data_IF_845924814301
#
_entry.id   IF_845924814301
#
_cell.length_a   1.000
_cell.length_b   1.000
_cell.length_c   1.000
_cell.angle_alpha   90.00
_cell.angle_beta   90.00
_cell.angle_gamma   90.00
#
_symmetry.space_group_name_H-M   'P 1'
#
loop_
_entity.id
_entity.type
_entity.pdbx_description
1 polymer ?
#
# COMPACT_ATOMS: atom_id res chain seq x y z
N UNK A 1 -11.00 71.16 -3.82
CA UNK A 1 -9.53 70.10 -3.14
C UNK A 1 -10.26 69.38 -3.59
N UNK A 2 -9.12 68.10 -4.11
CA UNK A 2 -9.27 66.22 -4.23
C UNK A 2 -8.44 66.11 -3.02
N UNK A 3 -9.07 65.53 -2.32
CA UNK A 3 -7.97 64.30 -0.96
C UNK A 3 -7.59 63.31 -2.03
N UNK A 4 -6.16 63.18 -2.09
CA UNK A 4 -5.19 62.24 -2.50
C UNK A 4 -5.21 61.96 -1.50
N UNK A 5 -6.16 60.57 -1.80
CA UNK A 5 -5.67 59.25 -0.30
C UNK A 5 -4.57 58.73 -1.25
N UNK A 6 -3.40 58.50 0.09
CA UNK A 6 -2.66 58.10 0.53
C UNK A 6 -2.12 56.42 -0.58
N UNK A 7 -1.92 56.06 -1.52
CA UNK A 7 -1.38 55.02 -2.26
C UNK A 7 -0.79 54.22 -1.70
N UNK A 8 0.41 54.39 -0.96
CA UNK A 8 1.13 53.69 0.05
C UNK A 8 0.21 53.09 1.45
N UNK A 9 -1.10 53.57 1.51
CA UNK A 9 -1.71 53.01 3.17
C UNK A 9 -2.00 52.29 1.93
N UNK A 10 -3.08 51.81 0.91
CA UNK A 10 -4.01 51.31 0.49
C UNK A 10 -3.27 50.01 0.63
N UNK A 11 -2.20 49.83 -0.25
CA UNK A 11 -0.87 49.00 -0.80
C UNK A 11 -0.52 48.00 0.67
N UNK A 12 -0.46 48.73 1.58
CA UNK A 12 -0.37 48.18 3.05
C UNK A 12 -0.75 47.31 3.34
N UNK A 13 -2.88 48.12 3.48
CA UNK A 13 -3.73 47.36 4.01
C UNK A 13 -3.73 46.48 2.88
N UNK A 14 -3.79 46.16 1.79
CA UNK A 14 -3.69 44.98 0.91
C UNK A 14 -2.93 44.23 0.80
N UNK A 15 -1.82 43.91 1.46
CA UNK A 15 -0.73 43.11 1.50
C UNK A 15 -0.91 42.27 3.05
N UNK A 16 -1.45 43.26 3.98
CA UNK A 16 -2.19 42.96 5.36
C UNK A 16 -2.94 41.78 4.96
N UNK A 17 -3.97 42.30 4.27
CA UNK A 17 -5.55 41.58 4.43
C UNK A 17 -5.11 40.35 3.20
N UNK A 18 -3.69 40.09 2.55
CA UNK A 18 -3.48 38.97 2.10
C UNK A 18 -2.46 37.95 2.54
N UNK A 19 -1.65 38.09 3.23
CA UNK A 19 -1.23 37.46 4.24
C UNK A 19 -1.82 37.09 5.13
N UNK A 20 -3.19 37.91 5.75
CA UNK A 20 -3.85 36.75 6.91
C UNK A 20 -5.12 36.37 5.33
N UNK A 21 -5.01 36.24 4.47
CA UNK A 21 -5.96 35.18 3.78
C UNK A 21 -5.25 33.88 3.28
N UNK A 22 -4.06 34.06 3.09
CA UNK A 22 -3.06 32.99 2.70
C UNK A 22 -2.70 32.59 4.17
N UNK A 23 -2.95 32.95 5.48
CA UNK A 23 -2.54 32.50 6.84
C UNK A 23 -3.60 31.23 7.03
N UNK A 24 -5.05 31.56 6.73
CA UNK A 24 -5.78 31.67 6.75
C UNK A 24 -6.61 30.20 5.82
N UNK A 25 -5.60 30.31 4.68
CA UNK A 25 -6.06 29.06 3.56
C UNK A 25 -4.99 27.81 3.98
N UNK A 26 -3.85 28.55 4.56
CA UNK A 26 -2.96 27.48 5.34
C UNK A 26 -3.76 26.30 6.54
N UNK A 27 -3.76 27.37 7.71
CA UNK A 27 -4.63 26.45 8.38
C UNK A 27 -5.78 26.30 8.20
N UNK A 28 -6.50 26.34 7.23
CA UNK A 28 -7.37 25.84 6.79
C UNK A 28 -7.51 24.13 5.76
N UNK A 29 -6.68 24.46 4.77
CA UNK A 29 -5.86 23.25 4.45
C UNK A 29 -5.50 22.41 5.59
N UNK A 30 -4.65 22.52 6.68
CA UNK A 30 -3.93 21.98 7.43
C UNK A 30 -4.75 21.12 8.02
N UNK A 31 -6.35 21.90 8.55
CA UNK A 31 -6.76 21.31 9.08
C UNK A 31 -8.60 20.16 8.40
N UNK A 32 -7.61 20.37 7.13
CA UNK A 32 -8.45 19.19 5.77
C UNK A 32 -8.21 18.37 5.79
N UNK A 33 -6.46 17.70 6.47
CA UNK A 33 -6.23 16.60 6.71
C UNK A 33 -7.28 15.95 7.17
N UNK A 34 -7.64 14.75 6.84
CA UNK A 34 -8.47 13.80 7.42
C UNK A 34 -7.69 12.96 8.92
N UNK A 35 -8.27 13.09 9.95
CA UNK A 35 -7.80 12.49 10.78
C UNK A 35 -6.62 11.02 10.72
N UNK A 36 -6.79 10.34 9.98
CA UNK A 36 -6.02 9.31 9.56
C UNK A 36 -5.15 8.76 8.40
N UNK A 37 -4.89 10.90 8.03
CA UNK A 37 -3.66 10.95 7.61
C UNK A 37 -2.44 10.30 7.92
N UNK A 38 -2.56 10.22 9.43
CA UNK A 38 -1.33 10.12 9.83
C UNK A 38 -0.56 8.80 9.16
N UNK A 39 0.44 8.92 9.41
CA UNK A 39 1.56 7.69 8.66
C UNK A 39 1.86 7.06 9.67
N UNK A 40 1.83 5.54 9.51
CA UNK A 40 1.82 4.57 10.97
C UNK A 40 3.32 3.86 10.59
N UNK A 41 3.64 3.10 11.27
CA UNK A 41 4.55 1.59 10.69
C UNK A 41 4.28 1.02 10.32
N UNK A 42 4.06 0.15 8.98
CA UNK A 42 4.10 -0.92 8.32
C UNK A 42 4.18 -2.05 9.25
N UNK A 43 5.24 -2.23 10.23
CA UNK A 43 5.62 -3.38 11.19
C UNK A 43 3.91 -3.41 11.91
N UNK A 44 3.04 -2.61 12.32
CA UNK A 44 2.06 -2.84 12.98
C UNK A 44 0.92 -3.73 11.81
N UNK A 45 1.15 -3.92 10.99
CA UNK A 45 0.49 -5.18 10.21
C UNK A 45 0.94 -6.05 9.28
N UNK A 46 2.28 -6.43 10.40
CA UNK A 46 3.35 -7.23 9.79
C UNK A 46 2.17 -8.34 10.65
N UNK A 47 2.85 -9.72 10.22
CA UNK A 47 2.89 -11.14 11.18
C UNK A 47 3.42 -11.37 12.64
N UNK A 48 2.29 -11.37 13.81
CA UNK A 48 3.12 -11.79 14.62
C UNK A 48 3.62 -13.15 14.75
N UNK A 49 3.23 -13.92 14.36
CA UNK A 49 3.72 -15.63 13.61
C UNK A 49 2.86 -16.10 12.46
N UNK A 50 3.94 -16.46 11.55
CA UNK A 50 3.12 -17.33 10.35
C UNK A 50 3.78 -18.59 10.76
N UNK A 51 3.13 -19.80 9.86
CA UNK A 51 3.11 -21.28 10.97
C UNK A 51 3.61 -21.08 9.28
N UNK A 52 5.01 -22.51 9.14
CA UNK A 52 5.68 -22.59 7.50
C UNK A 52 5.19 -23.67 7.65
N UNK A 53 4.85 -24.73 8.23
CA UNK A 53 4.03 -25.68 8.25
C UNK A 53 2.53 -26.08 7.57
N UNK A 54 1.69 -24.67 7.70
CA UNK A 54 0.91 -24.35 7.38
C UNK A 54 0.40 -24.58 5.81
N UNK A 55 -0.55 -24.78 5.38
CA UNK A 55 -1.20 -25.20 3.75
C UNK A 55 -1.93 -23.94 3.02
N UNK A 56 -0.97 -23.64 2.29
CA UNK A 56 -0.93 -21.65 1.19
C UNK A 56 -2.37 -21.94 0.80
N UNK A 57 -3.47 -22.89 1.37
CA UNK A 57 -4.83 -22.09 0.37
C UNK A 57 -4.92 -22.55 -1.06
N UNK A 58 -5.56 -21.79 -1.25
CA UNK A 58 -5.76 -21.53 -3.04
C UNK A 58 -4.35 -21.11 -4.02
N UNK A 59 -3.33 -20.77 -3.02
CA UNK A 59 -2.51 -20.25 -4.06
C UNK A 59 -1.94 -18.69 -3.73
N UNK A 60 -1.08 -18.51 -4.19
CA UNK A 60 -0.64 -17.08 -4.72
C UNK A 60 -1.09 -16.08 -5.91
N UNK A 61 -1.00 -14.79 -6.21
CA UNK A 61 -1.24 -13.78 -7.21
C UNK A 61 0.07 -13.09 -7.11
N UNK A 62 0.85 -12.92 -7.83
CA UNK A 62 1.96 -12.01 -8.04
C UNK A 62 1.03 -10.82 -8.22
N UNK A 63 1.42 -9.56 -7.69
CA UNK A 63 1.14 -7.88 -7.79
C UNK A 63 2.14 -7.19 -8.34
N UNK A 64 3.60 -7.26 -8.30
CA UNK A 64 4.52 -6.64 -8.49
C UNK A 64 5.66 -7.23 -9.00
N UNK A 65 6.75 -7.29 -9.94
CA UNK A 65 7.71 -8.01 -10.33
C UNK A 65 8.81 -7.44 -11.11
N UNK A 66 10.08 -7.03 -10.81
CA UNK A 66 11.36 -6.92 -11.52
C UNK A 66 12.60 -7.52 -11.34
N UNK A 67 13.53 -7.21 -11.50
CA UNK A 67 14.75 -7.88 -11.64
C UNK A 67 15.54 -8.34 -10.36
N UNK A 68 14.93 -7.50 -8.72
CA UNK A 68 15.88 -7.52 -7.74
C UNK A 68 14.45 -7.38 -6.84
N UNK A 69 12.75 -7.69 -7.26
CA UNK A 69 11.80 -7.26 -6.08
C UNK A 69 10.75 -7.76 -6.50
N UNK A 70 9.79 -9.02 -6.01
CA UNK A 70 8.08 -9.00 -6.01
C UNK A 70 7.93 -8.98 -4.88
N UNK A 71 6.15 -8.45 -5.34
CA UNK A 71 5.53 -8.28 -4.63
C UNK A 71 3.99 -9.45 -5.01
N UNK A 72 4.56 -10.25 -3.73
CA UNK A 72 2.76 -11.48 -3.72
C UNK A 72 2.26 -11.20 -2.94
N UNK A 73 1.03 -11.69 -3.00
CA UNK A 73 -0.54 -12.17 -2.15
C UNK A 73 -0.67 -13.50 -2.24
N UNK A 74 -1.47 -13.97 -0.73
CA UNK A 74 -2.39 -15.24 -0.70
C UNK A 74 -3.55 -14.92 0.06
N UNK A 75 -4.30 -16.12 0.51
CA UNK A 75 -5.57 -15.54 1.16
C UNK A 75 -5.17 -14.49 2.47
N UNK A 76 -3.94 -15.06 2.97
CA UNK A 76 -4.04 -14.42 4.75
C UNK A 76 -2.75 -13.05 4.39
N UNK A 77 -2.55 -12.65 3.83
CA UNK A 77 -1.46 -11.87 3.55
C UNK A 77 -0.39 -11.45 2.17
N UNK A 78 0.11 -10.23 2.43
CA UNK A 78 0.87 -9.64 1.08
C UNK A 78 2.03 -10.25 1.55
N UNK A 79 3.26 -10.03 0.99
CA UNK A 79 4.67 -10.59 0.97
C UNK A 79 5.30 -9.20 -0.23
N UNK A 80 6.46 -8.80 0.56
CA UNK A 80 7.45 -7.90 -0.46
C UNK A 80 8.98 -8.76 -0.37
N UNK A 81 9.58 -9.47 -1.69
CA UNK A 81 10.80 -10.15 -1.38
C UNK A 81 11.50 -10.02 -2.33
N UNK A 82 12.91 -9.57 -1.71
CA UNK A 82 13.83 -9.13 -2.47
C UNK A 82 14.82 -10.50 -2.94
N UNK A 83 15.29 -10.86 -4.14
CA UNK A 83 15.58 -11.68 -5.10
C UNK A 83 16.95 -11.52 -5.03
N UNK A 84 17.67 -10.50 -4.52
CA UNK A 84 19.00 -10.27 -4.16
C UNK A 84 19.30 -10.57 -3.15
N UNK A 85 18.63 -10.70 -2.08
CA UNK A 85 19.10 -10.85 -0.47
C UNK A 85 18.18 -12.00 -0.08
N UNK A 86 17.60 -12.77 -1.15
CA UNK A 86 16.89 -13.78 -1.09
C UNK A 86 15.90 -14.05 0.39
N UNK A 87 15.24 -12.93 0.56
CA UNK A 87 14.48 -12.25 1.90
C UNK A 87 13.37 -12.22 1.64
N UNK A 88 11.90 -12.20 2.60
CA UNK A 88 10.92 -11.20 3.12
C UNK A 88 11.74 -10.06 3.45
N UNK A 89 11.29 -9.06 2.84
CA UNK A 89 11.56 -7.55 3.43
C UNK A 89 10.03 -7.07 4.54
N UNK A 90 8.81 -7.22 3.55
CA UNK A 90 7.89 -6.97 4.58
C UNK A 90 6.54 -8.09 4.30
N UNK A 91 5.51 -8.18 5.19
CA UNK A 91 4.52 -8.83 5.64
C UNK A 91 3.20 -8.08 5.61
N UNK A 92 2.30 -8.16 5.26
CA UNK A 92 0.66 -7.40 5.17
C UNK A 92 -0.20 -8.80 5.95
N UNK A 93 -0.58 -8.79 6.92
CA UNK A 93 -1.49 -9.40 7.84
C UNK A 93 -3.10 -8.89 7.42
N UNK A 94 -3.82 -9.77 6.62
CA UNK A 94 -4.72 -9.23 6.10
C UNK A 94 -6.19 -9.22 7.40
N UNK A 95 -5.98 -9.90 8.13
CA UNK A 95 -6.79 -10.07 9.36
C UNK A 95 -6.28 -8.57 10.22
N UNK A 96 -5.63 -8.32 10.21
CA UNK A 96 -4.85 -7.01 10.98
C UNK A 96 -5.13 -5.89 10.32
N UNK A 97 -5.93 -5.97 8.99
CA UNK A 97 -6.03 -4.82 7.89
C UNK A 97 -7.88 -5.26 7.80
N UNK A 98 -8.19 -6.17 7.89
CA UNK A 98 -9.75 -6.27 7.33
C UNK A 98 -10.30 -7.32 8.06
N UNK A 99 -9.61 -7.76 9.64
CA UNK A 99 -10.66 -8.46 10.25
C UNK A 99 -10.77 -10.25 9.97
N UNK A 100 -10.51 -9.97 8.42
CA UNK A 100 -10.95 -11.56 7.79
C UNK A 100 -9.82 -11.67 6.84
N UNK A 101 -9.88 -12.71 6.31
CA UNK A 101 -8.71 -13.73 5.49
C UNK A 101 -9.40 -13.03 3.80
N UNK A 102 -8.48 -12.77 2.81
CA UNK A 102 -8.95 -12.00 1.49
C UNK A 102 -9.15 -13.01 1.07
N UNK A 103 -9.68 -13.10 -0.49
CA UNK A 103 -9.65 -14.00 -1.82
C UNK A 103 -8.57 -14.12 -2.78
N UNK A 104 -8.13 -14.75 -2.99
CA UNK A 104 -7.14 -15.23 -4.19
C UNK A 104 -7.91 -15.38 -5.60
N UNK A 105 -8.83 -16.28 -5.43
CA UNK A 105 -9.47 -16.67 -6.64
C UNK A 105 -10.45 -15.65 -6.92
N UNK A 106 -10.60 -15.04 -8.07
CA UNK A 106 -11.60 -14.29 -8.26
C UNK A 106 -11.89 -12.84 -7.80
N UNK A 107 -11.08 -12.67 -6.92
CA UNK A 107 -10.80 -11.22 -6.19
C UNK A 107 -11.77 -10.47 -5.83
N UNK A 108 -12.69 -11.55 -4.93
CA UNK A 108 -13.60 -11.17 -4.25
C UNK A 108 -13.15 -10.90 -2.68
N UNK A 109 -13.36 -9.96 -2.20
CA UNK A 109 -12.40 -9.15 -0.80
C UNK A 109 -11.38 -9.01 -0.69
N UNK A 110 -10.35 -8.95 -1.67
CA UNK A 110 -9.24 -8.17 -1.51
C UNK A 110 -8.83 -7.75 -2.94
N UNK A 111 -8.28 -6.34 -2.92
CA UNK A 111 -7.79 -5.78 -4.16
C UNK A 111 -6.44 -5.32 -3.69
N UNK A 112 -5.22 -5.73 -4.14
CA UNK A 112 -4.10 -5.42 -4.63
C UNK A 112 -3.94 -4.50 -5.51
N UNK A 113 -2.86 -3.38 -5.58
CA UNK A 113 -2.54 -2.40 -6.78
C UNK A 113 -1.23 -1.82 -6.58
N UNK A 114 -0.38 -2.41 -7.01
CA UNK A 114 1.04 -2.18 -6.34
C UNK A 114 1.61 -0.58 -8.03
N UNK A 115 2.33 0.15 -7.74
CA UNK A 115 2.51 1.30 -8.57
C UNK A 115 3.59 0.62 -9.85
N UNK A 116 4.00 1.40 -11.13
CA UNK A 116 4.84 0.17 -12.03
C UNK A 116 6.56 -0.14 -11.61
N UNK A 117 6.77 1.57 -10.45
CA UNK A 117 7.69 1.14 -9.87
C UNK A 117 7.74 0.11 -8.83
N UNK A 118 6.94 -0.42 -7.86
CA UNK A 118 7.08 -1.07 -6.74
C UNK A 118 6.86 -0.66 -5.75
N UNK A 119 7.30 0.82 -5.64
CA UNK A 119 7.20 1.88 -4.69
C UNK A 119 5.75 2.31 -3.24
N UNK A 120 4.61 1.96 -4.54
CA UNK A 120 3.60 2.77 -3.67
C UNK A 120 2.07 0.87 -3.99
N UNK A 121 1.79 0.95 -2.70
CA UNK A 121 0.75 -0.52 -3.11
C UNK A 121 -0.61 0.46 -2.16
N UNK A 122 -1.53 0.17 -2.81
CA UNK A 122 -3.23 0.10 -2.33
C UNK A 122 -3.81 -0.98 -2.47
N UNK A 123 -4.10 -1.43 -1.30
CA UNK A 123 -4.96 -2.47 -0.26
C UNK A 123 -5.98 -2.03 -0.05
N UNK A 124 -6.86 -3.29 -0.81
CA UNK A 124 -8.37 -2.56 -0.02
C UNK A 124 -8.86 -3.88 -0.33
N UNK A 125 -9.65 -4.05 0.93
CA UNK A 125 -10.53 -4.86 1.37
C UNK A 125 -11.81 -4.80 1.17
N UNK A 126 -13.19 -5.65 0.54
CA UNK A 126 -14.47 -5.41 -0.06
C UNK A 126 -15.38 -6.67 0.10
N UNK A 127 -16.54 -6.26 0.75
CA UNK A 127 -17.08 -7.83 0.99
C UNK A 127 -18.30 -7.58 -0.23
N UNK A 128 -18.01 -8.61 -0.84
CA UNK A 128 -19.22 -9.24 -1.98
C UNK A 128 -20.23 -9.31 -1.26
N UNK A 129 -20.85 -9.50 -0.46
CA UNK A 129 -22.24 -9.55 0.08
C UNK A 129 -22.60 -8.04 0.53
N UNK A 130 -22.04 -6.80 0.43
CA UNK A 130 -22.35 -5.45 0.87
C UNK A 130 -21.31 -4.55 -0.39
N UNK A 131 -21.65 -4.64 -1.31
CA UNK A 131 -20.79 -4.40 -2.72
C UNK A 131 -20.59 -2.64 -2.54
N UNK A 132 -21.62 -2.36 -2.04
CA UNK A 132 -21.90 -0.34 -1.57
C UNK A 132 -20.87 -0.17 -0.45
N UNK A 133 -20.82 -1.18 0.40
CA UNK A 133 -19.86 -0.47 1.67
C UNK A 133 -18.47 0.25 0.97
N UNK A 134 -18.26 1.08 1.60
CA UNK A 134 -17.12 2.32 1.37
C UNK A 134 -15.92 1.60 3.01
N UNK A 135 -15.35 0.65 2.17
CA UNK A 135 -13.98 0.46 2.45
C UNK A 135 -12.72 1.30 2.42
N UNK A 136 -12.41 1.13 3.55
CA UNK A 136 -10.66 2.26 3.81
C UNK A 136 -9.64 1.47 2.92
N UNK A 137 -9.09 2.46 1.87
CA UNK A 137 -7.62 2.13 1.39
C UNK A 137 -6.56 2.08 2.25
N UNK A 138 -5.58 1.17 2.09
CA UNK A 138 -4.64 0.74 2.67
C UNK A 138 -3.39 1.54 1.81
N UNK A 139 -2.60 2.69 2.18
CA UNK A 139 -1.88 3.52 0.95
C UNK A 139 -0.64 2.98 2.00
N UNK A 140 0.16 2.03 0.85
CA UNK A 140 1.48 1.50 1.84
C UNK A 140 2.80 2.25 0.40
N UNK A 141 3.65 2.90 1.45
CA UNK A 141 4.95 3.36 0.85
C UNK A 141 6.45 2.42 1.20
N UNK A 142 6.50 1.71 0.13
CA UNK A 142 7.82 0.75 0.23
C UNK A 142 9.30 1.49 0.91
N UNK A 143 9.42 3.08 0.07
CA UNK A 143 10.73 2.98 1.05
C UNK A 143 10.88 3.83 2.03
N UNK A 144 9.03 3.90 2.69
CA UNK A 144 9.14 4.60 4.10
C UNK A 144 9.00 3.43 5.01
N UNK A 145 8.17 2.29 4.51
CA UNK A 145 7.96 1.15 5.41
C UNK A 145 6.38 1.74 6.15
N UNK A 146 6.07 2.58 5.60
CA UNK A 146 4.99 3.11 6.26
C UNK A 146 3.55 3.00 5.75
N UNK A 147 2.65 3.24 6.15
CA UNK A 147 1.48 3.19 5.63
C UNK A 147 0.12 4.20 6.01
N UNK A 148 -1.03 5.05 5.49
CA UNK A 148 -2.16 5.23 5.96
C UNK A 148 -3.50 5.01 5.59
N UNK A 149 -4.32 5.20 6.42
CA UNK A 149 -5.74 4.82 5.63
C UNK A 149 -6.56 5.94 4.98
N UNK A 150 -7.72 5.38 3.98
CA UNK A 150 -8.41 7.18 3.72
C UNK A 150 -9.38 6.13 2.68
N UNK A 151 -9.97 7.06 1.99
CA UNK A 151 -11.07 6.55 1.04
C UNK A 151 -10.14 6.39 -0.35
N UNK A 152 -10.95 5.14 -1.05
CA UNK A 152 -10.05 4.71 -2.01
C UNK A 152 -9.50 5.29 -3.34
N UNK A 153 -8.92 5.70 -4.08
CA UNK A 153 -8.71 6.07 -5.35
C UNK A 153 -8.05 5.16 -5.95
N UNK A 154 -8.63 4.89 -7.16
CA UNK A 154 -7.55 4.10 -8.57
C UNK A 154 -6.03 4.17 -8.68
N UNK A 155 -5.37 3.55 -8.41
CA UNK A 155 -3.90 4.04 -8.57
C UNK A 155 -3.81 4.30 -10.55
N UNK A 156 -3.22 5.28 -10.99
CA UNK A 156 -3.67 5.27 -12.39
C UNK A 156 -2.41 4.74 -13.05
N UNK A 157 -0.97 4.79 -12.51
CA UNK A 157 -0.07 4.36 -12.80
C UNK A 157 0.59 2.75 -12.21
N UNK A 158 -0.27 1.83 -12.06
CA UNK A 158 -0.57 0.57 -11.62
C UNK A 158 0.32 -0.56 -12.80
N UNK A 159 1.36 -1.31 -12.17
CA UNK A 159 1.74 -2.20 -12.75
C UNK A 159 0.63 -3.43 -13.39
N UNK A 160 0.38 -4.09 -14.01
CA UNK A 160 -0.01 -4.80 -15.19
C UNK A 160 0.41 -6.47 -14.62
N UNK A 161 -0.04 -7.18 -13.48
CA UNK A 161 0.46 -8.69 -13.19
C UNK A 161 0.76 -9.14 -14.87
N UNK A 162 -0.17 -8.87 -15.85
CA UNK A 162 -0.61 -9.66 -16.69
C UNK A 162 1.41 -9.40 -17.97
N UNK A 163 2.03 -8.35 -17.34
CA UNK A 163 3.15 -7.89 -17.89
C UNK A 163 4.67 -8.67 -17.30
N UNK A 164 4.11 -9.27 -16.06
CA UNK A 164 5.01 -10.33 -15.38
C UNK A 164 5.63 -11.78 -16.32
N UNK A 165 6.78 -12.35 -15.84
CA UNK A 165 7.52 -13.16 -16.51
C UNK A 165 7.64 -14.54 -15.53
N UNK A 166 7.66 -14.50 -14.17
CA UNK A 166 7.94 -15.15 -13.53
C UNK A 166 6.18 -15.31 -12.95
N UNK A 167 6.20 -16.23 -12.16
CA UNK A 167 5.59 -16.66 -11.14
C UNK A 167 5.58 -17.48 -9.97
N UNK A 168 4.41 -17.31 -8.64
CA UNK A 168 4.94 -17.76 -7.34
C UNK A 168 4.56 -19.21 -7.25
N UNK A 169 4.81 -20.57 -7.58
CA UNK A 169 4.20 -21.64 -6.89
C UNK A 169 4.08 -21.96 -6.09
N UNK A 170 2.88 -21.87 -5.68
CA UNK A 170 2.20 -22.64 -4.28
C UNK A 170 3.16 -23.83 -3.93
N UNK A 171 3.74 -24.16 -2.89
CA UNK A 171 4.04 -25.60 -2.27
C UNK A 171 2.95 -26.08 -1.57
N UNK A 172 2.56 -27.11 -1.12
CA UNK A 172 1.34 -28.05 0.03
C UNK A 172 1.93 -27.13 1.49
N UNK A 173 2.94 -26.24 1.79
CA UNK A 173 2.87 -25.31 2.69
C UNK A 173 3.61 -24.44 2.11
N UNK A 174 3.77 -23.19 3.03
CA UNK A 174 4.41 -21.51 3.02
C UNK A 174 6.06 -21.84 2.63
N UNK A 175 6.67 -22.79 3.71
CA UNK A 175 8.05 -23.23 3.06
C UNK A 175 8.56 -24.45 2.23
N UNK A 176 7.70 -24.35 0.93
CA UNK A 176 8.10 -25.38 -0.03
C UNK A 176 7.23 -23.94 -1.28
N UNK A 177 6.88 -22.64 -0.58
CA UNK A 177 6.61 -22.19 -2.23
C UNK A 177 7.71 -21.46 -2.70
N UNK A 178 7.59 -21.95 -4.16
CA UNK A 178 8.79 -21.22 -4.86
C UNK A 178 8.31 -19.89 -5.87
N UNK A 179 9.13 -18.74 -6.31
CA UNK A 179 9.22 -17.75 -7.16
C UNK A 179 9.69 -18.51 -8.38
N UNK A 180 9.79 -18.24 -9.56
CA UNK A 180 9.76 -18.86 -10.66
C UNK A 180 9.83 -18.06 -11.73
N UNK A 181 11.28 -17.63 -11.93
CA UNK A 181 11.41 -16.92 -13.53
C UNK A 181 12.36 -17.15 -14.04
N UNK A 182 12.01 -17.72 -15.58
CA UNK A 182 12.77 -18.18 -16.21
C UNK A 182 13.98 -19.52 -16.12
N UNK A 183 14.66 -19.67 -16.14
CA UNK A 183 15.59 -20.74 -15.74
C UNK A 183 16.16 -20.67 -13.94
N UNK A 184 15.62 -19.72 -13.48
CA UNK A 184 15.93 -18.76 -12.19
C UNK A 184 14.60 -19.72 -10.78
N UNK A 185 14.78 -19.85 -9.97
CA UNK A 185 13.74 -20.06 -8.88
C UNK A 185 14.94 -19.62 -7.34
N UNK A 186 13.62 -19.54 -6.65
CA UNK A 186 13.92 -18.80 -5.34
C UNK A 186 12.76 -19.42 -4.25
N UNK A 187 13.17 -19.58 -3.43
CA UNK A 187 12.30 -20.50 -2.03
C UNK A 187 12.39 -19.28 -0.88
N UNK A 188 10.68 -18.58 -1.24
CA UNK A 188 10.26 -17.35 -1.06
C UNK A 188 10.09 -17.19 0.46
N UNK A 189 10.24 -18.32 0.84
CA UNK A 189 10.29 -18.16 2.57
C UNK A 189 11.27 -19.03 3.14
N UNK A 190 12.02 -19.29 2.26
CA UNK A 190 13.34 -19.79 3.12
C UNK A 190 14.13 -19.13 4.44
N UNK A 191 14.50 -19.64 4.97
CA UNK A 191 15.35 -18.68 6.25
C UNK A 191 14.06 -17.36 6.85
N UNK A 192 12.61 -17.31 6.58
CA UNK A 192 11.78 -16.49 7.14
C UNK A 192 11.41 -17.19 8.75
N UNK A 193 11.67 -15.33 9.77
CA UNK A 193 11.84 -16.03 10.75
C UNK A 193 10.95 -14.74 11.17
N UNK A 194 9.56 -14.66 11.84
CA UNK A 194 9.28 -13.70 12.32
C UNK A 194 9.61 -13.16 14.18
N UNK A 195 10.21 -11.54 13.49
CA UNK A 195 10.70 -10.65 14.73
C UNK A 195 10.01 -10.53 15.81
#
# INVERSE_FOLDING_TARGET
MRKKFPIKAIISICCVALIIIVGVVLIVNNSFQPEDSQERDLSELAFDNLDMDAPVGVGFNLAFENDDFIIFYGDEALFGYDLSEEKITFTVDFIKVSGTTGAVQGSAGTRVRVSQDGQNIILVYFNMDTPDAVYDAYYISIPTMTYHCGEYHPMEDAFNPENAVGYVLPGAVYSRTQYIRGDSSWNVFDGYEVE
#
